data_IF_508893673453
#
_entry.id   IF_508893673453
#
_cell.length_a   1.000
_cell.length_b   1.000
_cell.length_c   1.000
_cell.angle_alpha   90.00
_cell.angle_beta   90.00
_cell.angle_gamma   90.00
#
_symmetry.space_group_name_H-M   'P 1'
#
loop_
_entity.id
_entity.type
_entity.pdbx_description
1 polymer ?
#
# COMPACT_ATOMS: atom_id res chain seq x y z
N UNK A 1 -11.55 3.68 14.31
CA UNK A 1 -10.97 3.43 15.26
C UNK A 1 -9.77 2.61 15.72
N UNK A 2 -8.42 2.92 15.95
CA UNK A 2 -7.57 1.81 16.37
C UNK A 2 -7.78 0.21 16.15
N UNK A 3 -8.74 -0.14 17.49
CA UNK A 3 -9.04 -1.18 17.37
C UNK A 3 -9.90 -1.68 16.27
N UNK A 4 -10.22 -1.40 15.44
CA UNK A 4 -11.21 -1.78 14.11
C UNK A 4 -10.32 -1.69 13.22
N UNK A 5 -9.54 -1.22 12.89
CA UNK A 5 -8.58 -1.19 11.97
C UNK A 5 -7.73 -2.30 12.07
N UNK A 6 -7.18 -2.51 13.27
CA UNK A 6 -6.52 -4.13 13.59
C UNK A 6 -6.90 -5.30 13.14
N UNK A 7 -8.23 -5.44 13.66
CA UNK A 7 -9.35 -6.33 13.44
C UNK A 7 -9.47 -6.74 12.02
N UNK A 8 -9.35 -5.79 11.15
CA UNK A 8 -9.74 -5.88 9.96
C UNK A 8 -8.73 -6.37 9.07
N UNK A 9 -7.36 -5.52 9.41
CA UNK A 9 -5.93 -6.43 8.83
C UNK A 9 -5.93 -7.80 9.67
N UNK A 10 -6.05 -8.06 10.40
CA UNK A 10 -5.96 -9.42 10.87
C UNK A 10 -6.90 -10.34 10.18
N UNK A 11 -8.33 -10.58 9.67
CA UNK A 11 -9.06 -10.73 9.18
C UNK A 11 -8.37 -11.27 7.49
N UNK A 12 -8.03 -10.03 6.78
CA UNK A 12 -7.18 -10.02 5.43
C UNK A 12 -5.96 -11.50 5.65
N UNK A 13 -5.59 -11.33 6.83
CA UNK A 13 -4.12 -11.71 7.06
C UNK A 13 -4.85 -13.20 7.04
N UNK A 14 -5.51 -13.47 7.40
CA UNK A 14 -6.11 -14.96 7.78
C UNK A 14 -7.18 -15.49 6.74
N UNK A 15 -7.76 -15.06 5.83
CA UNK A 15 -8.70 -15.56 4.89
C UNK A 15 -7.69 -16.26 3.60
N UNK A 16 -8.36 -17.62 3.74
CA UNK A 16 -7.67 -18.49 2.99
C UNK A 16 -8.56 -17.90 1.43
N UNK A 17 -8.10 -17.71 0.27
CA UNK A 17 -9.07 -17.29 -0.99
C UNK A 17 -9.26 -18.53 -1.77
N UNK A 18 -8.62 -19.49 -0.96
CA UNK A 18 -8.56 -20.79 -2.08
C UNK A 18 -9.90 -21.80 -1.66
N UNK A 19 -10.34 -21.76 -0.48
CA UNK A 19 -11.74 -22.28 0.00
C UNK A 19 -12.96 -22.17 -0.79
N UNK A 20 -13.58 -23.03 -1.19
CA UNK A 20 -14.85 -23.25 -1.50
C UNK A 20 -16.05 -23.30 -0.66
N UNK A 21 -16.66 -22.72 -0.76
CA UNK A 21 -17.15 -20.97 -0.72
C UNK A 21 -16.74 -20.39 -0.13
N UNK A 22 -16.26 -19.12 -0.96
CA UNK A 22 -15.37 -18.19 -0.18
C UNK A 22 -16.29 -17.54 0.92
N UNK A 23 -17.66 -17.14 0.87
CA UNK A 23 -18.32 -16.62 1.90
C UNK A 23 -18.23 -17.23 3.22
N UNK A 24 -18.14 -18.82 2.79
CA UNK A 24 -18.27 -19.63 4.13
C UNK A 24 -16.83 -19.23 5.05
N UNK A 25 -15.59 -19.08 4.34
CA UNK A 25 -14.25 -18.74 5.23
C UNK A 25 -14.24 -17.80 5.31
N UNK A 26 -14.84 -16.45 4.36
CA UNK A 26 -15.04 -15.31 5.36
C UNK A 26 -15.95 -14.85 6.57
N UNK A 27 -17.00 -15.53 6.32
CA UNK A 27 -17.68 -15.76 7.76
C UNK A 27 -17.15 -16.79 8.92
N UNK A 28 -16.27 -17.59 8.96
CA UNK A 28 -15.76 -18.29 9.46
C UNK A 28 -14.65 -17.29 10.27
N UNK A 29 -13.94 -16.66 9.64
CA UNK A 29 -12.54 -16.01 10.10
C UNK A 29 -12.93 -14.74 10.99
N UNK A 30 -14.24 -13.88 10.31
CA UNK A 30 -15.13 -12.80 10.71
C UNK A 30 -15.03 -12.82 11.86
N UNK A 31 -16.10 -14.42 12.03
CA UNK A 31 -16.77 -14.79 13.58
C UNK A 31 -15.72 -14.43 14.39
N UNK A 32 -14.49 -15.72 13.93
CA UNK A 32 -13.55 -16.02 15.40
C UNK A 32 -13.19 -14.70 15.85
N UNK A 33 -12.66 -13.45 14.50
CA UNK A 33 -12.12 -12.46 15.01
C UNK A 33 -12.83 -11.27 16.33
N UNK A 34 -14.44 -11.27 15.87
CA UNK A 34 -15.15 -10.09 16.26
C UNK A 34 -16.00 -11.49 17.12
N UNK A 35 -15.78 -12.05 17.85
CA UNK A 35 -16.62 -13.23 19.03
C UNK A 35 -16.78 -12.36 20.26
N UNK A 36 -15.65 -11.77 20.68
CA UNK A 36 -15.70 -11.42 22.27
C UNK A 36 -14.84 -9.95 21.83
N UNK A 37 -15.70 -9.06 20.82
CA UNK A 37 -15.26 -7.78 20.58
C UNK A 37 -16.38 -6.68 20.68
N UNK A 38 -16.28 -5.70 20.29
CA UNK A 38 -17.29 -3.97 20.41
C UNK A 38 -17.79 -4.67 18.71
N UNK A 39 -16.96 -5.16 18.01
CA UNK A 39 -17.51 -5.71 16.65
C UNK A 39 -18.73 -7.11 16.02
N UNK A 40 -19.33 -7.34 17.69
CA UNK A 40 -19.94 -9.01 17.40
C UNK A 40 -20.83 -8.96 16.65
N UNK A 41 -21.76 -7.34 16.90
CA UNK A 41 -22.75 -7.14 15.98
C UNK A 41 -22.91 -6.64 14.53
N UNK A 42 -21.37 -6.55 14.16
CA UNK A 42 -21.11 -5.79 12.90
C UNK A 42 -20.85 -7.46 12.31
N UNK A 43 -20.74 -8.31 12.49
CA UNK A 43 -20.11 -10.02 11.73
C UNK A 43 -20.36 -9.45 9.78
N UNK A 44 -22.11 -9.63 9.44
CA UNK A 44 -22.50 -9.67 8.61
C UNK A 44 -22.19 -8.38 7.74
N UNK A 45 -21.78 -7.15 8.11
CA UNK A 45 -20.98 -6.16 7.78
C UNK A 45 -19.90 -6.12 7.05
N UNK A 46 -18.97 -6.67 7.90
CA UNK A 46 -17.68 -6.73 8.09
C UNK A 46 -17.54 -8.19 6.59
N UNK A 47 -18.07 -8.95 6.93
CA UNK A 47 -17.49 -10.12 6.38
C UNK A 47 -18.31 -9.70 4.58
N UNK A 48 -19.28 -8.78 4.44
CA UNK A 48 -19.68 -8.14 2.92
C UNK A 48 -18.34 -7.18 2.57
N UNK A 49 -18.04 -6.77 3.62
CA UNK A 49 -16.64 -5.83 3.46
C UNK A 49 -15.97 -6.43 2.98
N UNK A 50 -15.38 -7.54 3.56
CA UNK A 50 -14.22 -8.03 3.25
C UNK A 50 -14.47 -8.89 1.91
N UNK A 51 -15.49 -9.28 1.28
CA UNK A 51 -15.99 -9.80 0.26
C UNK A 51 -15.81 -8.95 -0.84
N UNK A 52 -16.29 -8.16 -0.41
CA UNK A 52 -16.13 -6.97 -1.65
C UNK A 52 -14.74 -6.17 -1.86
N UNK A 53 -13.68 -6.22 -0.94
CA UNK A 53 -12.66 -5.73 -0.94
C UNK A 53 -11.75 -6.60 -1.93
N UNK A 54 -11.95 -8.07 -1.24
CA UNK A 54 -11.30 -8.72 -1.82
C UNK A 54 -11.74 -9.22 -3.33
N UNK A 55 -12.84 -8.88 -4.22
CA UNK A 55 -13.30 -9.14 -5.14
C UNK A 55 -13.53 -7.61 -6.09
N UNK A 56 -12.97 -7.10 -5.71
CA UNK A 56 -12.72 -5.42 -6.31
C UNK A 56 -12.05 -5.47 -7.04
N UNK A 57 -11.47 -5.24 -8.30
CA UNK A 57 -10.63 -5.19 -9.47
C UNK A 57 -9.48 -3.76 -8.99
N UNK A 58 -7.92 -4.16 -8.91
CA UNK A 58 -7.47 -2.78 -8.54
C UNK A 58 -7.31 -2.38 -9.37
N UNK A 59 -7.07 -2.33 -10.74
CA UNK A 59 -7.12 -0.99 -11.49
C UNK A 59 -5.92 -0.93 -11.67
N UNK A 60 -5.54 0.60 -12.62
CA UNK A 60 -4.34 0.94 -12.80
C UNK A 60 -2.68 0.12 -13.00
N UNK A 61 -1.73 -0.61 -12.77
CA UNK A 61 -0.58 -1.14 -12.95
C UNK A 61 -1.15 -2.44 -13.12
N UNK A 62 -2.41 -3.07 -12.60
CA UNK A 62 -2.52 -4.33 -12.22
C UNK A 62 -4.08 -4.80 -12.84
N UNK A 63 -4.05 -4.07 -13.40
CA UNK A 63 -5.66 -4.03 -14.46
C UNK A 63 -6.87 -4.59 -13.74
N UNK A 64 -7.29 -5.75 -14.22
CA UNK A 64 -8.38 -6.71 -13.62
C UNK A 64 -7.89 -7.63 -12.67
N UNK A 65 -6.90 -8.08 -11.84
CA UNK A 65 -6.32 -8.52 -10.79
C UNK A 65 -7.11 -8.17 -9.76
N UNK A 66 -7.72 -9.58 -8.89
CA UNK A 66 -7.56 -8.82 -7.88
C UNK A 66 -7.27 -9.49 -6.46
N UNK A 67 -7.88 -9.30 -5.27
CA UNK A 67 -7.35 -9.41 -4.26
C UNK A 67 -7.51 -11.17 -3.95
N UNK A 68 -8.32 -11.53 -4.08
CA UNK A 68 -9.33 -12.65 -4.30
C UNK A 68 -8.45 -13.60 -4.91
N UNK A 69 -7.67 -13.58 -6.51
CA UNK A 69 -7.09 -14.46 -7.30
C UNK A 69 -5.37 -15.03 -6.61
N UNK A 70 -5.12 -14.13 -5.69
CA UNK A 70 -3.75 -14.20 -4.86
C UNK A 70 -4.38 -15.31 -3.37
N UNK A 71 -3.16 -16.53 -3.79
CA UNK A 71 -3.70 -17.46 -2.75
C UNK A 71 -2.37 -17.38 -1.52
N UNK A 72 -2.49 -17.46 -0.31
CA UNK A 72 -2.05 -17.04 0.92
C UNK A 72 -0.69 -17.97 0.30
N UNK A 73 -0.21 -18.41 -0.78
CA UNK A 73 1.03 -19.13 -0.87
C UNK A 73 1.89 -18.64 -1.24
N UNK A 74 0.70 -17.29 -2.38
CA UNK A 74 1.59 -16.11 -2.98
C UNK A 74 1.51 -14.75 -2.22
N UNK A 75 1.22 -14.73 -0.70
CA UNK A 75 0.91 -13.19 -0.17
C UNK A 75 2.54 -13.98 1.12
N UNK A 76 2.81 -12.53 1.44
CA UNK A 76 4.04 -12.53 2.54
C UNK A 76 3.38 -11.52 3.51
N UNK A 77 2.11 -11.80 4.26
CA UNK A 77 1.31 -11.23 5.16
C UNK A 77 2.30 -10.72 5.98
N UNK A 78 2.38 -9.13 6.32
CA UNK A 78 3.04 -8.60 7.72
C UNK A 78 4.38 -8.70 7.21
N UNK A 79 5.21 -8.21 6.45
CA UNK A 79 6.37 -8.57 6.08
C UNK A 79 7.10 -7.16 6.32
N UNK A 80 7.90 -7.46 7.32
CA UNK A 80 8.65 -6.85 8.72
C UNK A 80 10.13 -6.41 8.45
N UNK A 81 10.32 -5.17 8.13
CA UNK A 81 11.81 -4.75 7.78
C UNK A 81 12.36 -4.24 8.49
N UNK A 82 13.47 -4.13 8.75
CA UNK A 82 14.85 -3.63 9.36
C UNK A 82 15.63 -2.52 8.08
N UNK A 83 15.73 -1.30 8.11
CA UNK A 83 17.00 -0.80 7.35
C UNK A 83 17.81 0.59 8.13
N UNK A 84 18.76 -0.06 7.86
CA UNK A 84 19.93 0.89 8.27
C UNK A 84 20.14 2.03 7.51
N UNK A 85 20.05 3.18 8.13
CA UNK A 85 19.99 4.62 7.46
C UNK A 85 21.31 5.26 7.64
N UNK A 86 21.87 5.53 6.97
CA UNK A 86 23.46 5.95 6.23
C UNK A 86 23.26 7.77 7.19
N UNK A 87 22.06 8.05 7.91
CA UNK A 87 21.87 9.42 7.66
C UNK A 87 22.10 10.30 8.79
N UNK A 88 22.64 9.67 9.72
CA UNK A 88 23.40 10.60 10.64
C UNK A 88 24.31 10.88 10.62
N UNK A 89 25.45 10.04 9.91
CA UNK A 89 26.74 10.49 9.64
C UNK A 89 26.22 11.54 8.37
N UNK A 90 25.37 11.92 7.73
CA UNK A 90 25.85 12.83 6.36
C UNK A 90 24.64 13.56 6.13
N UNK A 91 24.03 13.80 7.78
CA UNK A 91 23.06 14.92 8.12
C UNK A 91 22.03 14.49 6.73
N UNK A 92 21.36 13.59 6.29
CA UNK A 92 19.95 13.38 5.04
C UNK A 92 18.91 13.38 6.19
N UNK A 93 18.02 14.19 5.32
CA UNK A 93 16.76 14.89 5.81
C UNK A 93 15.58 14.00 5.16
N UNK A 94 14.32 13.79 6.17
CA UNK A 94 13.28 13.94 5.38
C UNK A 94 12.95 14.15 4.07
N UNK A 95 13.28 15.83 4.04
CA UNK A 95 13.30 15.82 2.65
C UNK A 95 14.44 15.98 1.53
N UNK A 96 15.46 15.53 1.91
CA UNK A 96 16.22 14.98 1.05
C UNK A 96 15.55 13.83 -0.71
N UNK A 97 14.14 12.92 0.61
CA UNK A 97 13.48 12.25 -0.04
C UNK A 97 12.61 12.26 -0.77
N UNK A 98 12.07 13.66 -0.77
CA UNK A 98 10.71 14.87 -1.56
C UNK A 98 11.92 14.84 -2.49
N UNK A 99 13.38 15.76 -2.59
CA UNK A 99 14.13 16.24 -3.55
C UNK A 99 14.21 15.19 -4.42
N UNK A 100 14.41 13.67 -4.46
CA UNK A 100 14.27 12.51 -5.56
C UNK A 100 13.43 12.38 -5.66
N UNK A 101 12.18 12.23 -5.19
CA UNK A 101 10.41 12.11 -5.47
C UNK A 101 10.62 13.58 -6.74
N UNK A 102 10.63 14.51 -6.36
CA UNK A 102 10.48 15.55 -7.09
C UNK A 102 11.51 15.28 -8.94
N UNK A 103 12.54 15.11 -8.55
CA UNK A 103 13.36 14.43 -9.95
C UNK A 103 13.18 13.75 -11.11
N UNK A 104 12.52 12.59 -10.14
CA UNK A 104 12.06 11.12 -10.55
C UNK A 104 9.99 11.56 -11.40
N UNK A 105 9.68 11.76 -10.58
CA UNK A 105 7.88 12.11 -10.96
C UNK A 105 7.78 13.24 -12.25
N UNK A 106 6.85 12.65 -12.87
CA UNK A 106 6.64 14.00 -13.63
C UNK A 106 5.28 14.75 -13.04
N UNK A 107 5.29 16.09 -13.80
CA UNK A 107 4.10 16.62 -13.00
C UNK A 107 2.81 16.50 -13.25
N UNK A 108 1.94 15.24 -13.97
CA UNK A 108 0.80 14.70 -13.89
C UNK A 108 0.60 13.14 -13.15
N UNK A 109 2.13 13.04 -12.57
CA UNK A 109 2.33 12.13 -11.44
C UNK A 109 1.44 12.13 -10.13
N UNK A 110 0.33 11.28 -9.71
CA UNK A 110 0.04 11.91 -8.30
C UNK A 110 0.34 12.05 -7.30
N UNK A 111 1.48 11.34 -7.03
CA UNK A 111 2.85 11.71 -5.53
C UNK A 111 3.12 12.80 -6.12
N UNK A 112 3.33 13.76 -6.94
CA UNK A 112 3.95 15.12 -7.75
C UNK A 112 3.44 16.19 -6.44
N UNK A 113 2.40 16.28 -6.41
CA UNK A 113 2.04 17.34 -5.00
C UNK A 113 2.66 17.28 -3.70
N UNK A 114 2.72 15.86 -3.95
CA UNK A 114 3.44 15.25 -2.60
C UNK A 114 5.14 15.30 -2.01
N UNK A 115 5.43 15.39 -3.44
CA UNK A 115 7.13 15.30 -2.81
C UNK A 115 7.24 16.66 -2.77
N UNK A 116 6.14 17.72 -3.17
CA UNK A 116 6.76 19.81 -3.00
C UNK A 116 6.41 19.37 -1.53
N UNK A 117 5.10 18.63 -0.88
CA UNK A 117 5.09 18.82 0.60
C UNK A 117 6.26 18.20 0.92
N UNK A 118 6.66 17.09 0.50
CA UNK A 118 7.74 16.98 1.70
C UNK A 118 9.38 17.78 1.75
N UNK A 119 9.44 18.96 0.35
CA UNK A 119 10.33 19.42 0.21
C UNK A 119 10.39 20.87 1.52
N UNK A 120 9.14 20.77 1.38
CA UNK A 120 9.04 21.99 2.67
C UNK A 120 9.90 22.03 3.98
N UNK A 121 9.71 23.12 4.73
CA UNK A 121 10.51 22.96 5.50
C UNK A 121 10.08 22.09 6.94
N UNK A 122 9.07 21.57 7.19
CA UNK A 122 8.19 21.07 8.01
C UNK A 122 9.33 19.66 7.85
N UNK A 123 9.73 19.55 6.74
CA UNK A 123 9.89 17.93 6.58
C UNK A 123 11.87 18.04 6.89
N UNK A 124 12.39 19.29 7.19
CA UNK A 124 13.80 19.65 7.55
C UNK A 124 14.68 18.54 8.58
N UNK A 125 14.26 17.34 9.01
CA UNK A 125 13.89 16.45 10.08
C UNK A 125 15.59 15.38 9.92
N UNK A 126 16.39 15.32 9.93
CA UNK A 126 17.32 14.51 10.06
C UNK A 126 17.09 13.29 9.94
N UNK A 127 17.36 12.00 9.17
CA UNK A 127 16.90 10.83 9.91
C UNK A 127 18.32 9.89 9.55
N UNK A 128 18.12 9.06 10.81
CA UNK A 128 19.46 8.22 11.08
C UNK A 128 19.26 6.68 11.60
N UNK A 129 20.38 5.83 11.94
CA UNK A 129 19.97 4.80 12.67
C UNK A 129 19.52 4.10 11.91
N UNK A 130 18.39 3.24 12.81
CA UNK A 130 17.68 2.11 12.33
C UNK A 130 16.24 2.27 11.60
N UNK A 131 15.67 1.86 10.69
CA UNK A 131 14.56 2.44 10.17
C UNK A 131 13.58 0.87 10.30
N UNK A 132 12.55 0.64 11.38
CA UNK A 132 11.85 -0.88 10.88
C UNK A 132 10.24 -0.23 11.03
N UNK A 133 9.68 -1.29 10.04
CA UNK A 133 7.93 -1.03 10.25
C UNK A 133 7.40 -2.60 9.17
N UNK A 134 6.57 -2.52 9.05
CA UNK A 134 5.30 -4.05 8.18
C UNK A 134 5.04 -3.25 6.89
N UNK A 135 4.90 -3.80 6.31
CA UNK A 135 3.87 -4.09 5.04
C UNK A 135 3.03 -4.66 5.36
N UNK A 136 1.48 -4.82 5.04
CA UNK A 136 0.68 -5.40 5.76
C UNK A 136 0.43 -6.73 4.46
N UNK A 137 0.84 -6.74 3.40
CA UNK A 137 0.73 -7.62 2.38
C UNK A 137 2.04 -7.39 1.36
N UNK A 138 2.76 -8.47 0.81
CA UNK A 138 3.71 -8.14 -0.19
C UNK A 138 2.91 -9.12 -1.24
N UNK A 139 2.24 -9.25 -2.56
CA UNK A 139 1.27 -9.89 -3.06
C UNK A 139 2.28 -10.45 -4.38
N UNK A 140 1.91 -11.51 -4.61
CA UNK A 140 2.88 -12.27 -5.94
C UNK A 140 1.43 -12.30 -6.47
N UNK A 141 1.41 -11.29 -7.81
CA UNK A 141 0.19 -11.41 -8.86
C UNK A 141 -0.04 -12.62 -9.51
N UNK A 142 -1.01 -12.77 -10.31
CA UNK A 142 -1.18 -13.58 -11.38
C UNK A 142 0.12 -13.55 -12.50
N UNK A 143 0.26 -14.91 -13.17
CA UNK A 143 1.51 -15.02 -13.93
C UNK A 143 3.17 -14.73 -13.12
N UNK A 144 2.91 -14.34 -11.79
CA UNK A 144 4.42 -14.30 -11.11
C UNK A 144 4.99 -15.76 -11.31
N UNK A 145 6.52 -15.58 -11.31
CA UNK A 145 6.95 -16.81 -10.78
C UNK A 145 8.46 -16.72 -9.96
N UNK A 146 8.97 -17.71 -9.64
CA UNK A 146 10.18 -17.68 -9.14
C UNK A 146 11.21 -17.00 -9.38
N UNK A 147 11.75 -16.77 -10.93
CA UNK A 147 12.44 -16.55 -11.39
C UNK A 147 12.25 -15.05 -12.28
N UNK A 148 10.73 -14.26 -12.48
CA UNK A 148 10.39 -13.59 -12.47
C UNK A 148 8.87 -12.73 -12.06
N UNK A 149 9.69 -12.39 -10.57
CA UNK A 149 8.14 -12.09 -9.80
C UNK A 149 7.24 -10.74 -9.95
N UNK A 150 6.30 -10.82 -9.81
CA UNK A 150 5.35 -9.70 -10.23
C UNK A 150 4.76 -9.77 -9.02
N UNK A 151 4.95 -8.55 -8.23
CA UNK A 151 4.87 -8.10 -6.90
C UNK A 151 4.15 -7.03 -7.10
N UNK A 152 3.58 -7.33 -5.99
CA UNK A 152 2.57 -5.82 -5.33
C UNK A 152 2.74 -5.22 -4.18
N UNK A 153 3.12 -4.43 -3.53
CA UNK A 153 2.68 -3.80 -2.21
C UNK A 153 1.42 -3.46 -1.67
N UNK A 154 0.94 -4.05 -1.21
CA UNK A 154 -0.63 -3.90 -0.39
C UNK A 154 -0.45 -3.28 0.68
N UNK A 155 -1.19 -2.43 0.93
CA UNK A 155 -1.76 -1.83 2.67
C UNK A 155 -3.20 -1.40 2.63
N UNK A 156 -3.49 -1.98 3.41
CA UNK A 156 -4.58 -1.66 3.73
C UNK A 156 -5.42 -0.72 5.06
N UNK A 157 -6.64 0.44 4.40
CA UNK A 157 -7.40 0.71 5.32
C UNK A 157 -8.54 1.35 5.61
N UNK A 158 -8.71 1.26 6.62
CA UNK A 158 -10.36 1.16 7.01
C UNK A 158 -10.99 2.67 7.73
N UNK A 159 -10.43 3.37 7.44
CA UNK A 159 -10.14 4.98 7.72
C UNK A 159 -11.89 5.36 7.38
N UNK A 160 -12.36 6.00 7.90
CA UNK A 160 -13.70 6.42 7.43
C UNK A 160 -13.57 8.14 6.93
N UNK A 161 -13.85 8.25 5.66
CA UNK A 161 -13.43 9.88 4.86
C UNK A 161 -14.87 10.42 4.72
N UNK A 162 -15.90 9.57 5.26
CA UNK A 162 -17.31 10.69 5.22
C UNK A 162 -17.21 11.14 6.39
N UNK A 163 -18.21 11.98 6.53
CA UNK A 163 -18.86 13.06 7.73
C UNK A 163 -20.16 12.19 7.89
N UNK A 164 -20.66 11.87 9.20
CA UNK A 164 -22.10 12.05 9.58
C UNK A 164 -23.05 12.66 8.67
N UNK A 165 -24.55 12.19 8.20
CA UNK A 165 -25.19 13.07 7.69
C UNK A 165 -25.08 13.22 6.07
N UNK A 166 -23.56 12.68 5.39
CA UNK A 166 -23.57 12.29 3.94
C UNK A 166 -24.51 12.11 3.41
N UNK A 167 -24.81 12.40 2.43
CA UNK A 167 -26.04 11.52 1.93
C UNK A 167 -25.66 10.20 0.85
N UNK A 168 -24.57 10.26 0.21
CA UNK A 168 -23.71 8.72 -0.20
C UNK A 168 -22.31 9.03 0.47
N UNK A 169 -22.54 8.62 1.26
CA UNK A 169 -20.84 7.72 2.21
C UNK A 169 -19.92 7.48 1.06
N UNK A 170 -20.22 6.95 -0.36
CA UNK A 170 -18.95 6.33 -0.70
C UNK A 170 -18.28 7.59 -1.46
N UNK A 171 -19.65 8.52 -2.04
CA UNK A 171 -18.49 9.95 -2.62
C UNK A 171 -17.05 9.96 -1.75
N UNK A 172 -16.96 10.05 -0.67
CA UNK A 172 -15.93 10.22 0.06
C UNK A 172 -14.77 9.30 0.08
N UNK A 173 -14.76 8.24 -1.31
CA UNK A 173 -13.95 7.26 -1.53
C UNK A 173 -13.76 7.26 -3.00
N UNK A 174 -14.30 8.45 -3.85
CA UNK A 174 -14.05 9.14 -4.97
C UNK A 174 -12.30 9.08 -5.07
N UNK A 175 -11.50 8.83 -6.09
CA UNK A 175 -9.92 8.91 -6.91
C UNK A 175 -9.69 10.16 -6.03
N UNK A 176 -10.15 11.06 -6.17
CA UNK A 176 -9.43 12.67 -6.01
C UNK A 176 -9.12 12.60 -4.75
N UNK A 177 -10.71 12.08 -4.09
CA UNK A 177 -10.63 12.29 -2.34
C UNK A 177 -9.94 10.98 -1.74
N UNK A 178 -9.30 9.97 -2.54
CA UNK A 178 -8.35 9.14 -1.68
C UNK A 178 -7.08 9.69 -1.74
N UNK A 179 -6.50 10.29 -3.12
CA UNK A 179 -5.48 11.10 -3.55
C UNK A 179 -5.11 12.51 -1.90
N UNK A 180 -6.30 13.13 -2.08
CA UNK A 180 -6.74 14.14 -0.55
C UNK A 180 -6.09 13.40 0.38
N UNK A 181 -6.78 11.90 0.94
CA UNK A 181 -6.78 11.13 2.27
C UNK A 181 -5.12 10.81 2.29
N UNK A 182 -4.46 10.23 1.20
CA UNK A 182 -3.12 9.66 0.96
C UNK A 182 -1.90 10.66 1.07
N UNK A 183 -2.70 11.86 1.09
CA UNK A 183 -1.30 13.44 1.94
C UNK A 183 -1.70 13.54 2.46
N UNK A 184 -2.44 13.69 2.94
CA UNK A 184 -3.37 14.13 4.67
C UNK A 184 -2.71 13.13 5.57
N UNK A 185 -2.41 12.14 4.97
CA UNK A 185 -1.96 10.47 6.27
C UNK A 185 -0.67 10.71 5.84
N UNK A 186 -0.08 10.98 4.84
CA UNK A 186 1.44 11.00 4.18
C UNK A 186 1.36 9.30 4.39
N UNK A 187 0.96 8.79 3.72
CA UNK A 187 1.08 7.22 3.28
C UNK A 187 1.65 7.15 2.07
N UNK A 188 1.88 8.24 0.73
CA UNK A 188 2.96 8.47 0.12
C UNK A 188 4.33 7.92 0.20
N UNK A 189 4.68 8.71 1.51
CA UNK A 189 6.01 8.33 2.35
C UNK A 189 5.92 6.96 2.85
N UNK A 190 4.95 6.09 3.32
CA UNK A 190 5.37 5.04 3.69
C UNK A 190 5.21 4.13 2.29
N UNK A 191 4.10 4.59 1.27
CA UNK A 191 4.88 3.63 0.05
C UNK A 191 6.09 3.75 -0.25
N UNK A 192 6.66 4.62 -0.15
CA UNK A 192 7.75 4.55 -0.67
C UNK A 192 9.49 3.80 0.43
N UNK A 193 8.74 4.21 1.36
CA UNK A 193 9.34 3.30 2.52
C UNK A 193 9.26 1.79 2.38
N UNK A 194 8.34 1.33 2.06
CA UNK A 194 7.77 0.20 1.97
C UNK A 194 8.36 -0.44 0.37
N UNK A 195 8.59 0.37 -0.93
CA UNK A 195 9.20 -0.06 -1.95
C UNK A 195 10.87 -0.14 -1.68
N UNK A 196 11.71 0.62 -0.88
CA UNK A 196 12.49 0.71 -1.00
C UNK A 196 13.07 -0.77 0.01
N UNK A 197 12.03 -0.83 0.75
CA UNK A 197 12.73 -2.27 1.83
C UNK A 197 12.94 -3.27 0.97
N UNK A 198 11.47 -3.38 0.28
CA UNK A 198 11.56 -4.67 -1.16
C UNK A 198 12.40 -4.49 -1.87
N UNK A 199 12.54 -3.52 -2.51
CA UNK A 199 13.90 -3.22 -3.45
C UNK A 199 15.06 -4.04 -2.79
N UNK A 200 15.55 -3.58 -1.38
CA UNK A 200 16.63 -4.33 -1.00
C UNK A 200 16.73 -5.48 -0.54
N UNK A 201 15.43 -5.96 -0.09
CA UNK A 201 15.42 -7.23 0.21
C UNK A 201 15.46 -7.83 -1.07
N UNK A 202 14.87 -7.79 -2.40
CA UNK A 202 14.94 -8.08 -3.50
C UNK A 202 16.67 -7.86 -4.11
N UNK A 203 17.15 -7.01 -4.10
CA UNK A 203 18.65 -7.12 -4.55
C UNK A 203 19.38 -7.71 -3.27
N UNK A 204 19.32 -8.37 -2.32
CA UNK A 204 19.72 -9.46 -1.26
C UNK A 204 19.64 -10.65 -1.81
N UNK A 205 17.82 -10.97 -1.84
CA UNK A 205 17.66 -12.57 -2.17
C UNK A 205 17.80 -12.95 -3.38
N UNK A 206 17.34 -12.43 -4.04
CA UNK A 206 17.57 -12.50 -5.33
C UNK A 206 18.16 -11.32 -6.71
N UNK A 207 19.95 -11.63 -6.31
CA UNK A 207 20.49 -10.79 -7.12
C UNK A 207 20.48 -10.57 -9.21
N UNK A 208 20.23 -11.76 -9.26
CA UNK A 208 19.82 -11.79 -10.78
C UNK A 208 18.23 -11.03 -11.25
N UNK A 209 17.66 -10.75 -10.39
CA UNK A 209 16.59 -10.30 -11.08
C UNK A 209 16.25 -8.68 -10.82
N UNK A 210 15.86 -7.71 -11.91
CA UNK A 210 15.56 -6.30 -11.97
C UNK A 210 14.05 -5.78 -10.73
N UNK A 211 14.88 -5.08 -10.05
CA UNK A 211 13.30 -5.04 -8.96
C UNK A 211 12.64 -4.21 -9.22
N UNK A 212 13.21 -3.14 -10.10
CA UNK A 212 12.29 -2.33 -10.77
C UNK A 212 11.36 -2.84 -11.45
N UNK A 213 11.34 -4.11 -12.33
CA UNK A 213 10.23 -4.85 -13.34
C UNK A 213 9.77 -5.60 -12.48
N UNK A 214 10.22 -6.34 -11.30
CA UNK A 214 9.44 -6.92 -10.47
C UNK A 214 8.43 -6.29 -9.64
N UNK A 215 8.39 -5.36 -8.76
CA UNK A 215 7.80 -4.33 -8.18
C UNK A 215 6.79 -3.47 -9.33
N UNK A 216 5.63 -4.41 -9.55
CA UNK A 216 4.90 -4.07 -10.39
C UNK A 216 3.94 -2.83 -10.05
N UNK A 217 3.76 -2.51 -8.56
CA UNK A 217 3.02 -1.29 -8.31
C UNK A 217 3.19 -1.59 -6.33
N UNK A 218 2.43 -0.23 -6.13
CA UNK A 218 1.94 -0.11 -4.58
C UNK A 218 0.58 -0.13 -4.96
N UNK A 219 -0.21 -0.51 -3.87
CA UNK A 219 -1.97 -0.43 -3.76
C UNK A 219 -2.38 -0.16 -2.16
N UNK A 220 -3.14 0.78 -2.36
CA UNK A 220 -4.10 1.10 -0.88
C UNK A 220 -4.93 0.97 -0.71
N UNK A 221 -5.76 -0.03 -0.34
CA UNK A 221 -7.23 -0.50 0.02
C UNK A 221 -7.99 0.57 1.19
N UNK A 222 -9.07 1.21 0.26
CA UNK A 222 -9.53 1.87 1.04
C UNK A 222 -11.03 0.73 1.37
N UNK A 223 -11.08 -0.13 2.36
CA UNK A 223 -11.86 -1.23 2.56
C UNK A 223 -13.57 -1.18 1.85
N UNK A 224 -13.56 0.54 3.12
CA UNK A 224 -14.79 1.00 2.97
C UNK A 224 -15.88 1.63 1.56
N UNK A 225 -14.69 1.80 0.54
CA UNK A 225 -15.06 2.65 -0.63
C UNK A 225 -15.03 1.85 -1.71
N UNK A 226 -14.49 -0.10 -1.39
CA UNK A 226 -14.80 -0.88 -2.67
C UNK A 226 -16.25 -1.84 -2.23
N UNK A 227 -16.68 -2.12 -3.56
CA UNK A 227 -18.19 -2.55 -3.71
C UNK A 227 -17.88 -4.25 -4.71
N UNK A 228 -16.77 -4.44 -4.58
CA UNK A 228 -16.37 -5.62 -5.32
C UNK A 228 -16.25 -5.29 -6.53
N UNK A 229 -17.47 -6.08 -8.03
CA UNK A 229 -17.70 -5.85 -9.44
C UNK A 229 -18.09 -4.65 -9.71
N UNK A 230 -19.00 -4.34 -8.57
CA UNK A 230 -20.10 -3.01 -8.64
C UNK A 230 -19.13 -1.73 -8.04
N UNK A 231 -17.89 -1.80 -8.09
CA UNK A 231 -17.25 -0.75 -7.70
C UNK A 231 -17.22 0.79 -8.54
N UNK A 232 -17.66 1.74 -8.05
CA UNK A 232 -17.73 2.87 -9.28
C UNK A 232 -16.20 2.99 -9.84
N UNK A 233 -16.29 3.56 -10.99
CA UNK A 233 -15.26 3.92 -11.23
C UNK A 233 -15.74 5.41 -11.88
N UNK A 234 -13.88 6.53 -11.58
CA UNK A 234 -14.40 7.39 -12.48
C UNK A 234 -14.45 7.74 -13.80
N UNK A 235 -14.55 8.74 -14.74
CA UNK A 235 -13.79 9.24 -16.15
C UNK A 235 -12.54 8.68 -16.69
N UNK A 236 -11.53 8.13 -15.92
CA UNK A 236 -10.20 7.42 -16.07
C UNK A 236 -9.84 6.12 -15.95
N UNK A 237 -11.52 5.67 -15.62
CA UNK A 237 -11.39 4.14 -14.80
C UNK A 237 -10.70 3.62 -13.82
N UNK A 238 -10.37 4.92 -12.95
CA UNK A 238 -9.91 4.42 -11.25
C UNK A 238 -11.19 4.38 -11.02
N UNK A 239 -11.03 3.23 -9.95
CA UNK A 239 -11.75 2.83 -8.58
C UNK A 239 -12.05 3.47 -7.52
N UNK A 240 -13.38 3.70 -6.90
CA UNK A 240 -13.46 4.07 -5.66
C UNK A 240 -12.66 3.41 -4.65
N UNK A 241 -12.23 4.12 -3.84
CA UNK A 241 -11.58 2.79 -2.74
C UNK A 241 -10.11 2.57 -2.97
N UNK A 242 -10.02 2.69 -4.35
CA UNK A 242 -8.64 2.32 -4.79
C UNK A 242 -7.44 3.09 -5.41
N UNK A 243 -6.36 3.13 -4.46
CA UNK A 243 -4.92 3.73 -5.12
C UNK A 243 -4.23 3.16 -5.47
N UNK A 244 -3.35 3.33 -6.29
CA UNK A 244 -2.77 2.28 -7.48
C UNK A 244 -1.37 3.63 -8.09
N UNK A 245 -0.45 3.01 -7.54
CA UNK A 245 0.75 3.70 -8.28
C UNK A 245 2.13 3.15 -8.64
N UNK A 246 2.68 3.51 -9.86
CA UNK A 246 3.81 2.45 -10.45
C UNK A 246 4.90 3.71 -10.05
N UNK A 247 6.06 2.93 -9.62
CA UNK A 247 7.39 3.73 -9.86
C UNK A 247 7.98 3.86 -10.24
N UNK A 248 8.06 5.38 -11.14
CA UNK A 248 9.30 5.07 -12.21
C UNK A 248 10.72 4.51 -12.24
N UNK A 249 11.24 4.06 -13.03
CA UNK A 249 12.06 3.39 -13.35
C UNK A 249 13.49 3.83 -12.51
N UNK A 250 14.44 3.32 -11.99
CA UNK A 250 15.19 4.02 -11.09
C UNK A 250 15.36 4.30 -9.70
N UNK A 251 13.83 4.93 -9.60
CA UNK A 251 13.03 5.69 -8.26
C UNK A 251 13.65 4.38 -7.06
N UNK A 252 13.84 3.91 -6.85
CA UNK A 252 13.83 2.12 -5.88
C UNK A 252 15.85 2.84 -5.21
N UNK A 253 16.60 2.57 -6.61
CA UNK A 253 17.72 2.42 -6.60
C UNK A 253 17.79 3.97 -5.90
N UNK A 254 17.72 5.23 -6.24
CA UNK A 254 17.60 6.52 -5.92
C UNK A 254 17.56 6.68 -4.52
N UNK A 255 16.49 6.04 -4.27
CA UNK A 255 16.18 6.17 -2.79
C UNK A 255 16.51 5.06 -1.78
N UNK A 256 17.03 3.84 -2.03
CA UNK A 256 17.84 3.10 -1.64
C UNK A 256 19.57 3.84 -1.18
N UNK A 257 19.81 4.31 -2.04
CA UNK A 257 21.18 4.84 -1.76
C UNK A 257 21.60 6.05 -1.39
N UNK A 258 20.20 6.64 -1.24
CA UNK A 258 19.38 8.27 -0.57
C UNK A 258 20.07 7.53 0.96
N UNK A 259 19.49 6.59 1.48
CA UNK A 259 18.69 6.16 2.90
C UNK A 259 20.32 5.62 3.08
N UNK A 260 21.33 4.86 1.99
CA UNK A 260 22.71 4.78 2.55
C UNK A 260 23.69 5.42 2.28
N UNK A 261 23.52 6.45 2.07
CA UNK A 261 24.19 7.88 2.65
C UNK A 261 25.26 8.15 1.18
N UNK A 262 25.00 7.02 0.40
CA UNK A 262 25.63 6.78 -1.32
C UNK A 262 25.80 8.16 -2.04
N UNK A 263 25.16 9.54 -2.15
CA UNK A 263 25.20 10.64 -2.43
C UNK A 263 26.33 11.40 -1.35
N UNK A 264 27.27 11.29 -2.13
CA UNK A 264 28.17 12.59 -1.52
C UNK A 264 29.10 12.81 -3.39
N UNK A 265 28.34 13.89 -3.80
CA UNK A 265 29.10 15.14 -4.72
C UNK A 265 27.89 15.86 -5.22
N UNK A 266 27.96 17.26 -5.39
CA UNK A 266 28.90 18.20 -4.76
C UNK A 266 28.09 19.51 -5.04
N UNK A 267 28.48 20.46 -3.21
CA UNK A 267 28.41 21.65 -3.73
C UNK A 267 29.30 22.28 -4.33
#
# INVERSE_FOLDING_TARGET
GVTVGSTIHQIFEEVDTTIVPLEEEIQRIVKNKITNGRLRNFGENISKMVQETLTTPLGGPFGNDRLVDIPPSRCIPEMGFEMGLGGQQKNIKVSSVGKVLKECLSPQDPLANYAEILCGPAFEIPIGGLLTGSVDAVLGLPGSRSDHPKLAICDYKSNRLHTAGMQNPLQAYAPERIIEAMEVHHYPLQAILYGTALYRMLRWRRPQVNPDQCIVGIVYVFTRGMKGADTPTDNQGRRYGVFTWRAPAGLWQKLSDLLAGKFEATI
#
